data_IF_721814223239
#
_entry.id   IF_721814223239
#
_cell.length_a   1.000
_cell.length_b   1.000
_cell.length_c   1.000
_cell.angle_alpha   90.00
_cell.angle_beta   90.00
_cell.angle_gamma   90.00
#
_symmetry.space_group_name_H-M   'P 1'
#
loop_
_entity.id
_entity.type
_entity.pdbx_description
1 polymer ?
#
# COMPACT_ATOMS: atom_id res chain seq x y z
N UNK A 1 -20.72 -4.34 13.45
CA UNK A 1 -20.47 -3.48 11.84
C UNK A 1 -20.15 -1.78 12.44
N UNK A 2 -19.12 -1.78 11.56
CA UNK A 2 -17.88 -0.63 11.24
C UNK A 2 -18.98 0.63 11.00
N UNK A 3 -18.60 1.72 12.21
CA UNK A 3 -19.88 2.80 11.49
C UNK A 3 -19.11 3.48 10.35
N UNK A 4 -19.66 4.44 9.89
CA UNK A 4 -19.06 5.37 8.42
C UNK A 4 -17.82 6.33 9.26
N UNK A 5 -17.73 6.67 10.52
CA UNK A 5 -16.95 7.97 10.97
C UNK A 5 -15.53 6.49 11.01
N UNK A 6 -15.64 5.48 11.54
CA UNK A 6 -14.59 4.73 11.08
C UNK A 6 -14.03 4.05 9.85
N UNK A 7 -14.99 3.81 9.23
CA UNK A 7 -14.64 3.63 7.40
C UNK A 7 -13.65 4.71 7.57
N UNK A 8 -14.35 5.92 7.53
CA UNK A 8 -13.48 7.09 6.85
C UNK A 8 -11.88 7.48 7.64
N UNK A 9 -12.21 7.35 9.17
CA UNK A 9 -10.81 7.04 9.74
C UNK A 9 -9.69 6.18 9.38
N UNK A 10 -10.06 4.39 9.12
CA UNK A 10 -9.63 3.79 8.65
C UNK A 10 -8.95 3.94 7.22
N UNK A 11 -9.56 4.80 6.37
CA UNK A 11 -9.07 5.25 4.67
C UNK A 11 -7.73 6.13 5.05
N UNK A 12 -8.52 7.10 6.26
CA UNK A 12 -7.11 8.33 6.47
C UNK A 12 -5.69 7.63 7.09
N UNK A 13 -5.82 6.93 7.87
CA UNK A 13 -4.39 5.96 8.53
C UNK A 13 -4.05 4.84 7.42
N UNK A 14 -4.48 4.36 6.42
CA UNK A 14 -4.12 3.63 5.33
C UNK A 14 -3.32 4.63 4.50
N UNK A 15 -4.12 6.03 4.45
CA UNK A 15 -3.12 6.94 3.05
C UNK A 15 -1.62 7.21 3.75
N UNK A 16 -2.16 7.73 4.86
CA UNK A 16 -0.91 8.23 6.30
C UNK A 16 -0.25 7.55 5.69
N UNK A 17 -0.11 5.77 6.58
CA UNK A 17 0.95 4.99 6.73
C UNK A 17 1.76 4.98 5.13
N UNK A 18 0.95 4.69 4.15
CA UNK A 18 1.53 4.35 2.84
C UNK A 18 2.60 5.69 2.53
N UNK A 19 2.13 6.86 2.59
CA UNK A 19 3.02 8.04 2.43
C UNK A 19 3.92 8.05 3.35
N UNK A 20 4.12 7.81 4.76
CA UNK A 20 4.95 8.15 5.48
C UNK A 20 6.03 6.36 5.22
N UNK A 21 5.44 5.66 4.85
CA UNK A 21 6.29 3.90 4.42
C UNK A 21 7.24 4.64 2.66
N UNK A 22 6.51 5.13 1.86
CA UNK A 22 6.89 4.80 0.67
C UNK A 22 6.92 6.02 -0.16
N UNK A 23 6.31 7.07 0.75
CA UNK A 23 7.16 8.99 0.25
C UNK A 23 8.00 9.36 1.01
N UNK A 24 7.74 9.31 2.63
CA UNK A 24 8.41 10.10 3.83
C UNK A 24 9.87 9.36 3.72
N UNK A 25 9.80 7.52 3.40
CA UNK A 25 10.16 6.40 4.15
C UNK A 25 10.77 6.80 5.61
N UNK A 26 9.88 6.87 6.42
CA UNK A 26 9.97 7.06 7.84
C UNK A 26 9.38 5.76 8.40
N UNK A 27 10.30 4.79 9.10
CA UNK A 27 10.12 3.60 9.76
C UNK A 27 9.58 3.81 10.97
N UNK A 28 9.96 5.24 11.48
CA UNK A 28 9.52 5.47 13.14
C UNK A 28 7.95 4.95 13.41
N UNK A 29 7.25 5.22 12.42
CA UNK A 29 5.46 4.99 12.62
C UNK A 29 5.60 3.74 12.59
N UNK A 30 6.18 2.68 12.46
CA UNK A 30 5.70 1.16 12.35
C UNK A 30 5.11 0.84 14.10
N UNK A 31 6.14 0.98 14.84
CA UNK A 31 5.33 0.54 16.24
C UNK A 31 3.72 0.99 16.41
N UNK A 32 4.02 2.35 16.12
CA UNK A 32 2.29 3.16 16.47
C UNK A 32 1.50 2.44 15.70
N UNK A 33 1.78 1.99 13.93
CA UNK A 33 1.05 2.11 13.47
C UNK A 33 0.31 0.56 12.89
N UNK A 34 0.92 -0.10 13.09
CA UNK A 34 1.55 -1.75 12.65
C UNK A 34 1.30 -2.29 13.78
N UNK A 35 0.82 -3.44 14.07
CA UNK A 35 0.15 -3.99 15.06
C UNK A 35 1.16 -5.25 15.74
N UNK A 36 1.23 -5.75 17.17
CA UNK A 36 2.61 -6.31 17.29
C UNK A 36 2.17 -7.70 16.33
N UNK A 37 1.16 -8.34 15.92
CA UNK A 37 1.06 -9.59 15.48
C UNK A 37 0.53 -9.47 13.76
N UNK A 38 1.00 -8.02 13.23
CA UNK A 38 0.73 -8.09 11.52
C UNK A 38 1.13 -8.96 11.15
N UNK A 39 0.35 -9.49 10.25
CA UNK A 39 0.28 -10.47 9.12
C UNK A 39 0.70 -10.31 7.41
N UNK A 40 1.69 -10.53 7.10
CA UNK A 40 2.12 -10.30 5.63
C UNK A 40 1.64 -11.44 4.62
N UNK A 41 0.79 -11.18 3.52
CA UNK A 41 0.52 -11.94 2.35
C UNK A 41 1.35 -11.85 1.55
N UNK A 42 1.88 -10.70 1.22
CA UNK A 42 3.05 -10.75 -0.38
C UNK A 42 4.53 -11.58 0.58
N UNK A 43 4.25 -12.36 -0.87
CA UNK A 43 5.14 -13.57 -0.88
C UNK A 43 6.52 -12.52 -0.60
N UNK A 44 7.04 -11.88 -1.04
CA UNK A 44 8.56 -11.42 -1.52
C UNK A 44 9.03 -10.36 -0.18
N UNK A 45 7.75 -10.39 1.29
CA UNK A 45 8.28 -9.36 2.30
C UNK A 45 8.19 -10.37 3.47
N UNK A 46 9.22 -10.59 4.52
CA UNK A 46 8.80 -11.00 5.05
C UNK A 46 7.56 -11.09 6.57
N UNK A 47 6.78 -11.64 6.85
CA UNK A 47 6.30 -11.78 7.99
C UNK A 47 6.38 -10.49 9.14
N UNK A 48 5.39 -10.03 9.60
CA UNK A 48 5.76 -9.20 10.52
C UNK A 48 6.02 -7.86 10.39
N UNK A 49 5.91 -7.03 11.53
CA UNK A 49 5.64 -5.22 11.30
C UNK A 49 7.11 -5.05 11.17
N UNK A 50 8.22 -5.62 11.83
CA UNK A 50 9.58 -5.34 12.21
C UNK A 50 10.36 -5.32 10.19
N UNK A 51 9.61 -5.82 8.97
CA UNK A 51 10.11 -6.38 8.03
C UNK A 51 10.03 -4.62 7.33
N UNK A 52 8.71 -4.24 8.10
CA UNK A 52 8.72 -2.58 7.32
C UNK A 52 9.70 -1.96 7.34
N UNK A 53 10.44 -1.66 8.51
CA UNK A 53 11.89 -0.69 8.12
C UNK A 53 12.88 -1.28 7.70
N UNK A 54 13.24 -2.37 7.79
CA UNK A 54 14.16 -3.33 6.85
C UNK A 54 13.51 -2.96 5.01
N UNK A 55 12.53 -2.80 4.91
CA UNK A 55 11.54 -2.77 3.32
C UNK A 55 11.74 -1.20 2.93
N UNK A 56 11.85 -0.27 3.77
CA UNK A 56 12.22 1.34 3.67
C UNK A 56 13.71 1.30 3.49
N UNK A 57 14.48 0.75 4.32
CA UNK A 57 16.01 0.82 4.09
C UNK A 57 16.63 0.63 2.50
N UNK A 58 15.76 -0.60 1.94
CA UNK A 58 16.04 -0.96 0.98
C UNK A 58 15.61 -0.80 -0.25
N UNK A 59 14.27 0.85 -0.37
CA UNK A 59 14.05 1.21 -1.08
C UNK A 59 15.02 1.97 -2.47
N UNK A 60 15.05 1.80 -3.04
CA UNK A 60 15.95 2.77 -3.90
C UNK A 60 15.93 4.23 -4.03
N UNK A 61 16.57 4.94 -4.29
CA UNK A 61 16.73 6.82 -4.17
C UNK A 61 15.46 7.00 -5.38
N UNK A 62 15.82 6.30 -6.54
CA UNK A 62 14.44 6.98 -7.74
C UNK A 62 13.29 6.30 -7.15
N UNK A 63 13.12 5.53 -6.31
CA UNK A 63 11.48 5.13 -6.04
C UNK A 63 10.49 5.61 -5.65
N UNK A 64 9.45 5.59 -6.84
CA UNK A 64 8.37 6.46 -6.48
C UNK A 64 7.11 5.42 -6.09
N UNK A 65 6.50 6.35 -5.27
CA UNK A 65 5.07 5.35 -5.03
C UNK A 65 3.98 6.59 -4.99
N UNK A 66 2.67 6.28 -6.01
CA UNK A 66 1.46 6.92 -6.34
C UNK A 66 0.49 6.23 -5.93
N UNK A 67 -0.14 7.13 -5.23
CA UNK A 67 -1.62 6.70 -4.99
C UNK A 67 -2.87 6.74 -5.29
N UNK A 68 -3.57 6.13 -5.90
CA UNK A 68 -4.90 6.06 -6.47
C UNK A 68 -5.72 6.42 -5.99
N UNK A 69 -7.00 5.54 -6.64
CA UNK A 69 -8.35 5.25 -6.02
C UNK A 69 -8.30 4.64 -4.36
N UNK A 70 -9.05 5.28 -3.54
CA UNK A 70 -9.02 4.32 -2.39
C UNK A 70 -10.66 4.20 -1.61
N UNK A 71 -10.92 3.01 -1.43
CA UNK A 71 -11.90 2.47 -0.93
C UNK A 71 -11.55 1.66 0.62
N UNK A 72 -12.79 1.98 1.42
CA UNK A 72 -12.84 0.96 2.23
C UNK A 72 -14.14 0.93 3.12
N UNK A 73 -14.69 -0.39 3.64
CA UNK A 73 -15.70 -1.23 3.47
C UNK A 73 -15.70 -1.75 4.40
N UNK A 74 -16.62 -1.53 6.30
CA UNK A 74 -16.06 -2.82 7.22
C UNK A 74 -14.83 -2.09 7.81
N UNK A 75 -13.94 -3.51 8.04
CA UNK A 75 -12.54 -3.05 8.56
C UNK A 75 -11.53 -3.27 7.50
N UNK A 76 -11.82 -2.96 6.22
CA UNK A 76 -10.90 -3.33 4.71
C UNK A 76 -10.36 -2.29 4.46
N UNK A 77 -9.63 -1.71 3.64
CA UNK A 77 -9.21 -0.26 2.91
C UNK A 77 -8.39 -1.30 1.94
N UNK A 78 -9.11 -0.63 0.76
CA UNK A 78 -8.00 -0.85 -0.63
C UNK A 78 -7.29 0.37 -1.50
N UNK A 79 -6.62 0.23 -1.98
CA UNK A 79 -5.87 1.11 -2.55
C UNK A 79 -5.05 0.98 -3.72
N UNK A 80 -5.67 1.65 -5.31
CA UNK A 80 -4.78 1.33 -6.13
C UNK A 80 -3.78 2.23 -6.65
N UNK A 81 -2.97 1.70 -6.68
CA UNK A 81 -1.04 2.29 -6.73
C UNK A 81 -0.76 2.11 -7.67
N UNK A 82 0.55 2.74 -8.11
CA UNK A 82 1.62 2.51 -8.86
C UNK A 82 3.10 3.20 -8.28
N UNK A 83 4.04 1.99 -8.19
CA UNK A 83 5.05 1.73 -8.06
C UNK A 83 6.21 2.08 -9.13
N UNK A 84 6.93 2.57 -8.86
CA UNK A 84 8.57 2.27 -10.06
C UNK A 84 9.51 2.69 -9.24
N UNK A 85 10.26 1.17 -9.64
CA UNK A 85 11.59 1.20 -8.80
C UNK A 85 11.68 -0.26 -8.34
N UNK A 86 10.56 -0.97 -7.74
CA UNK A 86 10.82 -2.29 -7.12
C UNK A 86 11.21 -3.44 -8.73
N UNK A 87 11.19 -3.06 -9.61
CA UNK A 87 12.14 -3.76 -10.73
C UNK A 87 12.53 -2.83 -12.01
N UNK A 88 12.84 -3.37 -12.99
CA UNK A 88 12.70 -2.64 -13.95
C UNK A 88 11.63 -2.27 -14.41
N UNK A 89 10.65 -2.48 -14.36
CA UNK A 89 9.10 -1.60 -15.16
C UNK A 89 8.57 -1.31 -13.89
N UNK A 90 7.80 -0.16 -14.51
CA UNK A 90 6.52 0.51 -13.13
C UNK A 90 5.74 -1.08 -12.77
N UNK A 91 5.21 -1.19 -11.71
CA UNK A 91 4.30 -1.96 -11.11
C UNK A 91 3.03 -1.14 -10.66
N UNK A 92 2.00 -1.49 -11.05
CA UNK A 92 0.07 -1.12 -10.67
C UNK A 92 -0.38 -2.37 -9.96
N UNK A 93 -0.43 -1.62 -8.53
CA UNK A 93 -0.98 -2.92 -7.35
C UNK A 93 -2.56 -2.66 -6.62
N UNK A 94 -3.04 -2.99 -6.22
CA UNK A 94 -4.04 -2.85 -5.41
C UNK A 94 -3.56 -3.64 -3.92
N UNK A 95 -3.26 -2.84 -2.96
CA UNK A 95 -3.07 -3.25 -1.13
C UNK A 95 -3.90 -3.18 -0.75
N UNK A 96 -4.26 -3.98 0.08
CA UNK A 96 -5.71 -4.24 0.95
C UNK A 96 -4.95 -4.54 2.29
N UNK A 97 -5.24 -3.68 3.16
CA UNK A 97 -5.44 -3.71 4.44
C UNK A 97 -6.57 -3.68 5.64
N UNK A 98 -6.16 -4.95 6.56
CA UNK A 98 -7.09 -5.26 7.46
C UNK A 98 -7.23 -3.86 8.64
N UNK A 99 -7.62 -2.89 9.18
CA UNK A 99 -7.35 -2.16 10.11
C UNK A 99 -8.39 -2.41 11.19
N UNK A 100 -7.69 -2.49 12.61
CA UNK A 100 -8.64 -2.93 13.76
C UNK A 100 -7.80 -1.81 14.99
N UNK A 101 -9.22 -1.21 15.30
CA UNK A 101 -8.19 -0.29 16.59
C UNK A 101 -7.67 0.46 16.25
N UNK A 102 -6.97 0.97 15.05
CA UNK A 102 -6.02 2.30 14.42
C UNK A 102 -5.52 1.86 14.39
N UNK A 103 -4.64 0.30 14.07
CA UNK A 103 -3.52 0.08 13.96
C UNK A 103 -3.86 -1.05 12.07
N UNK A 104 -2.57 -1.19 11.47
CA UNK A 104 -3.12 -2.27 10.73
C UNK A 104 -2.67 -3.08 11.13
N UNK A 105 -3.63 -4.36 11.15
CA UNK A 105 -3.47 -5.96 11.20
C UNK A 105 -2.87 -7.00 10.27
N UNK A 106 -3.29 -6.69 9.01
CA UNK A 106 -3.11 -7.38 8.04
C UNK A 106 -2.98 -6.52 6.64
N UNK A 107 -1.76 -7.60 5.64
CA UNK A 107 -1.90 -7.03 4.14
C UNK A 107 -1.91 -8.02 3.38
N UNK A 108 -2.85 -7.60 2.43
CA UNK A 108 -2.40 -8.73 1.22
C UNK A 108 -2.54 -7.66 -0.03
N UNK A 109 -1.62 -8.45 -1.07
CA UNK A 109 -1.40 -7.17 -2.36
C UNK A 109 -1.46 -8.07 -3.65
N UNK A 110 -1.73 -7.16 -4.96
CA UNK A 110 -1.91 -7.77 -6.04
C UNK A 110 -0.74 -7.06 -6.81
N UNK A 111 -0.25 -6.87 -7.70
CA UNK A 111 1.07 -6.48 -8.84
C UNK A 111 1.35 -6.54 -9.83
N UNK A 112 1.10 -5.87 -10.47
CA UNK A 112 1.39 -6.60 -12.58
C UNK A 112 1.62 -5.35 -13.00
N UNK A 113 3.05 -6.07 -13.59
CA UNK A 113 3.79 -5.38 -14.67
C UNK A 113 3.11 -4.25 -15.30
N UNK A 114 3.18 -2.41 -15.22
CA UNK A 114 2.36 -1.71 -16.21
C UNK A 114 3.00 -1.87 -17.45
N UNK A 115 1.96 -2.28 -18.23
CA UNK A 115 2.12 -2.09 -19.61
C UNK A 115 1.07 -0.43 -20.25
N UNK A 116 2.29 -0.07 -20.98
CA UNK A 116 1.87 1.79 -21.07
C UNK A 116 0.57 1.28 -22.43
N UNK A 117 0.08 2.70 -22.19
CA UNK A 117 -1.25 2.72 -22.62
C UNK A 117 -1.12 2.56 -24.20
N UNK A 118 0.16 3.15 -25.00
CA UNK A 118 0.23 3.21 -26.41
C UNK A 118 0.57 1.18 -26.77
N UNK A 119 0.80 0.41 -25.76
CA UNK A 119 1.18 -0.98 -26.39
C UNK A 119 0.23 -1.59 -26.47
N UNK A 120 -1.19 -1.15 -25.20
CA UNK A 120 -1.84 -1.80 -24.39
C UNK A 120 -2.94 -2.32 -25.96
N UNK A 121 -4.02 -3.19 -25.52
CA UNK A 121 -5.00 -3.94 -26.17
C UNK A 121 -6.08 -2.52 -26.42
N UNK A 122 -6.32 -2.24 -25.08
CA UNK A 122 -7.57 -1.30 -24.66
C UNK A 122 -7.38 0.47 -25.43
N UNK A 123 -5.88 0.67 -25.21
CA UNK A 123 -5.35 1.79 -25.68
C UNK A 123 -5.43 2.77 -24.32
N UNK A 124 -5.92 2.44 -23.16
CA UNK A 124 -6.25 3.06 -22.20
C UNK A 124 -4.87 2.59 -20.77
N UNK A 125 -4.61 3.26 -19.89
CA UNK A 125 -3.53 3.48 -18.91
C UNK A 125 -4.25 2.21 -18.14
N UNK A 126 -3.48 1.84 -17.37
CA UNK A 126 -3.52 0.71 -16.23
C UNK A 126 -3.66 1.63 -15.07
N UNK A 127 -2.98 2.74 -14.77
CA UNK A 127 -3.39 3.30 -13.66
C UNK A 127 -3.68 5.09 -13.86
N UNK A 128 -4.83 5.13 -12.99
CA UNK A 128 -5.20 6.60 -13.52
C UNK A 128 -5.70 7.49 -11.95
N UNK A 129 -4.82 8.62 -11.40
CA UNK A 129 -5.40 9.13 -10.63
C UNK A 129 -6.67 9.10 -10.23
N UNK A 130 -7.51 9.45 -9.07
CA UNK A 130 -8.67 10.17 -8.84
C UNK A 130 -8.88 11.75 -9.56
#
# INVERSE_FOLDING_TARGET
MTSPSTVAANKALVSKVMDAVFVRRDGSIVDRYFAPGYIQHNPAIPNGRDAIPTLISHLAPGFRYEPGMIVAEGDLVMIHGRYTGWGPKPMVAVDIFRVVDGQLVEHWDVLQEEVPAETSASGNPMFSSP
#
